data_IF_789936284789
#
_entry.id   IF_789936284789
#
_cell.length_a   1.000
_cell.length_b   1.000
_cell.length_c   1.000
_cell.angle_alpha   90.00
_cell.angle_beta   90.00
_cell.angle_gamma   90.00
#
_symmetry.space_group_name_H-M   'P 1'
#
loop_
_entity.id
_entity.type
_entity.pdbx_description
1 polymer ?
#
# COMPACT_ATOMS: atom_id res chain seq x y z
N UNK A 1 16.35 18.82 18.47
CA UNK A 1 15.00 18.95 18.94
C UNK A 1 14.02 18.62 17.62
N UNK A 2 13.12 18.79 18.28
CA UNK A 2 11.29 17.90 17.24
C UNK A 2 11.25 19.24 16.28
N UNK A 3 10.94 19.23 15.14
CA UNK A 3 10.61 19.61 14.23
C UNK A 3 9.57 19.47 13.54
N UNK A 4 7.98 20.19 13.67
CA UNK A 4 6.90 20.36 13.40
C UNK A 4 6.77 20.13 11.91
N UNK A 5 7.40 20.71 11.14
CA UNK A 5 7.17 21.33 9.76
C UNK A 5 8.05 19.38 8.92
N UNK A 6 8.58 19.06 10.03
CA UNK A 6 9.24 17.56 8.95
C UNK A 6 8.26 16.42 9.85
N UNK A 7 7.39 16.18 10.41
CA UNK A 7 6.41 15.19 11.11
C UNK A 7 5.95 15.20 9.96
N UNK A 8 6.02 13.50 9.74
CA UNK A 8 4.91 12.96 8.28
C UNK A 8 3.63 13.00 8.25
N UNK A 9 2.88 13.62 7.63
CA UNK A 9 1.32 13.81 7.43
C UNK A 9 0.84 12.83 6.49
N UNK A 10 -0.35 12.83 6.83
CA UNK A 10 -1.07 11.48 5.63
C UNK A 10 -1.86 12.52 4.37
N UNK A 11 -1.36 12.44 3.43
CA UNK A 11 -2.68 12.97 2.54
C UNK A 11 -4.02 12.52 2.36
N UNK A 12 -4.92 13.61 1.43
CA UNK A 12 -5.91 12.93 1.13
C UNK A 12 -6.70 12.34 2.48
N UNK A 13 -8.40 11.80 1.44
CA UNK A 13 -9.45 12.14 2.39
C UNK A 13 -9.35 10.72 2.80
N UNK A 14 -9.45 10.22 3.95
CA UNK A 14 -9.89 8.66 3.92
C UNK A 14 -11.41 8.20 4.07
N UNK A 15 -12.45 8.97 4.25
CA UNK A 15 -13.65 8.84 3.64
C UNK A 15 -14.04 8.27 2.48
N UNK A 16 -13.46 9.60 1.04
CA UNK A 16 -13.21 9.69 0.10
C UNK A 16 -12.68 8.36 -0.25
N UNK A 17 -11.32 7.92 0.18
CA UNK A 17 -10.85 6.50 -0.21
C UNK A 17 -11.88 5.09 0.54
N UNK A 18 -12.57 5.29 1.37
CA UNK A 18 -13.03 4.21 1.42
C UNK A 18 -14.43 4.21 1.33
N UNK A 19 -15.19 5.25 0.30
CA UNK A 19 -16.07 5.15 -0.85
C UNK A 19 -16.21 5.14 -2.04
N UNK A 20 -14.68 5.00 -2.17
CA UNK A 20 -14.32 4.48 -3.44
C UNK A 20 -13.62 3.09 -3.56
N UNK A 21 -13.56 2.45 -1.92
CA UNK A 21 -13.67 1.02 -1.89
C UNK A 21 -14.44 0.31 -2.10
N UNK A 22 -15.56 0.80 -1.86
CA UNK A 22 -17.28 0.25 -1.35
C UNK A 22 -17.46 0.72 -3.04
N UNK A 23 -17.43 1.45 -4.12
CA UNK A 23 -17.66 1.50 -5.46
C UNK A 23 -17.20 0.62 -5.91
N UNK A 24 -16.24 -0.24 -5.97
CA UNK A 24 -15.09 -0.84 -6.38
C UNK A 24 -15.85 -2.27 -5.83
N UNK A 25 -16.56 -2.64 -4.77
CA UNK A 25 -17.16 -3.57 -4.15
C UNK A 25 -18.35 -4.06 -4.95
N UNK A 26 -19.04 -2.79 -5.03
CA UNK A 26 -20.35 -2.72 -5.87
C UNK A 26 -20.03 -3.02 -7.27
N UNK A 27 -18.84 -2.69 -7.73
CA UNK A 27 -18.46 -3.22 -9.30
C UNK A 27 -18.39 -4.31 -9.84
N UNK A 28 -17.98 -4.75 -8.78
CA UNK A 28 -17.40 -6.23 -8.66
C UNK A 28 -18.05 -7.29 -8.13
N UNK A 29 -19.36 -7.32 -7.34
CA UNK A 29 -20.74 -7.67 -7.06
C UNK A 29 -21.15 -7.92 -8.57
N UNK A 30 -21.76 -6.38 -9.45
CA UNK A 30 -22.47 -5.87 -10.34
C UNK A 30 -21.57 -7.52 -11.97
N UNK A 31 -20.17 -7.06 -11.68
CA UNK A 31 -19.37 -7.83 -13.04
C UNK A 31 -19.97 -9.42 -12.60
N UNK A 32 -19.68 -9.68 -11.12
CA UNK A 32 -20.09 -11.46 -10.86
C UNK A 32 -21.44 -11.42 -11.35
N UNK A 33 -22.22 -11.32 -10.87
CA UNK A 33 -24.40 -11.12 -11.18
C UNK A 33 -23.89 -11.05 -12.73
N UNK A 34 -23.96 -9.87 -13.48
CA UNK A 34 -23.97 -10.01 -14.91
C UNK A 34 -23.16 -11.01 -15.64
N UNK A 35 -21.59 -11.52 -15.23
CA UNK A 35 -21.25 -12.76 -15.92
C UNK A 35 -22.31 -13.86 -15.49
N UNK A 36 -22.85 -14.33 -14.31
CA UNK A 36 -24.02 -15.36 -14.32
C UNK A 36 -24.94 -15.43 -15.45
N UNK A 37 -25.59 -14.00 -14.72
CA UNK A 37 -26.87 -13.78 -16.43
C UNK A 37 -26.55 -13.73 -17.68
N UNK A 38 -25.79 -13.35 -18.48
CA UNK A 38 -25.37 -13.54 -19.65
C UNK A 38 -25.47 -15.58 -19.90
N UNK A 39 -24.76 -15.97 -19.17
CA UNK A 39 -24.54 -17.13 -19.45
C UNK A 39 -26.11 -18.19 -19.28
N UNK A 40 -26.84 -17.95 -18.06
CA UNK A 40 -28.12 -18.45 -18.00
C UNK A 40 -29.42 -17.71 -19.07
N UNK A 41 -28.76 -16.74 -19.49
CA UNK A 41 -30.07 -16.45 -20.66
C UNK A 41 -29.43 -17.06 -21.73
N UNK A 42 -27.87 -17.29 -22.18
CA UNK A 42 -27.46 -18.01 -23.04
C UNK A 42 -28.03 -19.71 -23.01
N UNK A 43 -28.07 -20.10 -21.88
CA UNK A 43 -28.45 -21.45 -21.67
C UNK A 43 -29.88 -21.15 -22.01
N UNK A 44 -30.95 -20.66 -21.73
CA UNK A 44 -31.90 -20.61 -21.88
C UNK A 44 -32.53 -20.45 -23.15
N UNK A 45 -31.75 -19.85 -24.38
CA UNK A 45 -32.10 -20.54 -25.52
C UNK A 45 -31.99 -21.31 -26.46
N UNK A 46 -30.65 -22.05 -26.03
CA UNK A 46 -30.67 -23.53 -26.23
C UNK A 46 -31.50 -24.52 -26.89
N UNK A 47 -32.81 -24.45 -26.44
CA UNK A 47 -33.85 -25.26 -26.97
C UNK A 47 -34.73 -24.39 -27.66
N UNK A 48 -34.28 -23.52 -28.86
CA UNK A 48 -35.05 -22.76 -29.59
C UNK A 48 -34.22 -22.20 -30.78
N UNK A 49 -32.05 -22.64 -30.14
CA UNK A 49 -31.26 -21.84 -31.03
C UNK A 49 -30.78 -22.97 -32.04
N UNK A 50 -31.24 -22.87 -33.44
CA UNK A 50 -30.83 -23.80 -34.10
C UNK A 50 -29.63 -22.73 -35.39
N UNK A 51 -28.46 -23.56 -34.90
CA UNK A 51 -27.22 -23.12 -36.03
C UNK A 51 -26.37 -24.14 -35.71
N UNK A 52 -25.30 -24.56 -36.82
CA UNK A 52 -24.70 -25.78 -37.39
C UNK A 52 -23.51 -25.64 -35.90
N UNK A 53 -23.02 -24.58 -35.57
CA UNK A 53 -22.05 -23.90 -34.88
C UNK A 53 -23.11 -23.60 -32.97
N UNK A 54 -23.92 -24.22 -32.71
CA UNK A 54 -25.01 -23.99 -31.49
C UNK A 54 -24.14 -23.89 -30.24
N UNK A 55 -23.74 -25.21 -30.41
CA UNK A 55 -22.90 -26.03 -29.05
C UNK A 55 -22.05 -24.87 -28.95
N UNK A 56 -21.49 -24.45 -29.90
CA UNK A 56 -19.59 -23.83 -29.50
C UNK A 56 -20.23 -22.29 -28.84
N UNK A 57 -21.28 -21.64 -29.51
CA UNK A 57 -21.92 -20.51 -29.43
C UNK A 57 -21.99 -20.56 -27.35
N UNK A 58 -23.19 -21.48 -26.97
CA UNK A 58 -23.52 -22.20 -25.68
C UNK A 58 -22.53 -22.63 -24.75
N UNK A 59 -21.17 -22.77 -25.55
CA UNK A 59 -20.11 -23.37 -24.84
C UNK A 59 -19.08 -22.00 -24.31
N UNK A 60 -19.45 -21.36 -24.63
CA UNK A 60 -18.59 -20.19 -24.46
C UNK A 60 -19.00 -19.60 -23.56
N UNK A 61 -20.01 -19.17 -22.84
CA UNK A 61 -21.00 -18.55 -22.06
C UNK A 61 -19.94 -19.18 -20.44
N UNK A 62 -20.17 -20.52 -21.01
CA UNK A 62 -19.30 -21.06 -19.22
C UNK A 62 -18.20 -20.13 -18.99
N UNK A 63 -17.02 -19.92 -19.84
CA UNK A 63 -16.02 -19.41 -19.44
C UNK A 63 -16.27 -17.51 -18.58
N UNK A 64 -17.16 -17.13 -19.34
CA UNK A 64 -17.72 -15.93 -19.13
C UNK A 64 -17.82 -16.25 -17.61
N UNK A 65 -19.31 -16.93 -17.74
CA UNK A 65 -19.68 -17.24 -15.92
C UNK A 65 -18.31 -16.94 -14.79
N UNK A 66 -17.73 -17.95 -15.37
CA UNK A 66 -16.67 -18.53 -14.40
C UNK A 66 -15.54 -17.20 -14.30
N UNK A 67 -14.88 -16.35 -15.33
CA UNK A 67 -13.71 -15.60 -15.26
C UNK A 67 -14.55 -14.39 -14.63
N UNK A 68 -15.41 -14.30 -14.91
CA UNK A 68 -16.22 -12.93 -14.86
C UNK A 68 -16.62 -13.02 -13.31
N UNK A 69 -16.92 -13.97 -12.81
CA UNK A 69 -17.68 -14.26 -11.26
C UNK A 69 -16.11 -13.93 -10.61
N UNK A 70 -14.84 -14.46 -11.09
CA UNK A 70 -13.76 -14.55 -9.81
C UNK A 70 -13.08 -13.34 -9.98
N UNK A 71 -13.33 -12.50 -11.69
CA UNK A 71 -12.90 -11.18 -11.31
C UNK A 71 -13.42 -10.49 -10.58
N UNK A 72 -15.09 -10.56 -10.56
CA UNK A 72 -16.03 -9.58 -9.97
C UNK A 72 -15.64 -10.20 -8.12
N UNK A 73 -15.12 -10.81 -7.35
CA UNK A 73 -14.98 -11.71 -6.29
C UNK A 73 -13.26 -10.59 -6.16
N UNK A 74 -12.64 -10.59 -6.93
CA UNK A 74 -10.82 -10.28 -7.00
C UNK A 74 -10.88 -8.59 -6.39
N UNK A 75 -11.75 -7.93 -7.70
CA UNK A 75 -12.38 -6.72 -7.41
C UNK A 75 -12.93 -5.98 -5.82
N UNK A 76 -13.76 -7.26 -5.68
CA UNK A 76 -13.97 -7.23 -4.00
C UNK A 76 -13.38 -7.28 -3.04
N UNK A 77 -12.23 -8.10 -3.50
CA UNK A 77 -11.37 -8.26 -2.27
C UNK A 77 -10.06 -6.44 -2.16
N UNK A 78 -10.18 -6.16 -3.36
CA UNK A 78 -9.03 -5.13 -3.46
C UNK A 78 -9.79 -3.33 -2.91
N UNK A 79 -11.29 -3.78 -3.16
CA UNK A 79 -12.03 -2.65 -2.82
C UNK A 79 -12.21 -3.02 -1.03
N UNK A 80 -12.13 -3.96 -0.61
CA UNK A 80 -12.29 -4.17 1.04
C UNK A 80 -11.00 -3.85 1.47
N UNK A 81 -9.70 -4.41 0.82
CA UNK A 81 -8.43 -4.37 1.40
C UNK A 81 -8.11 -2.39 1.47
N UNK A 82 -8.82 -1.59 0.52
CA UNK A 82 -8.88 0.05 0.50
C UNK A 82 -9.92 0.27 1.53
N UNK A 83 -10.68 -0.30 1.68
CA UNK A 83 -11.90 0.24 2.81
C UNK A 83 -10.92 0.10 4.35
N UNK A 84 -10.22 -1.21 4.75
CA UNK A 84 -9.41 -1.72 6.36
C UNK A 84 -8.63 -0.25 5.89
N UNK A 85 -7.69 -0.27 4.99
CA UNK A 85 -7.09 0.56 5.13
C UNK A 85 -7.14 2.08 5.57
N UNK A 86 -8.48 2.71 5.07
CA UNK A 86 -8.97 3.97 5.26
C UNK A 86 -9.22 3.97 6.50
N UNK A 87 -10.41 2.93 7.12
CA UNK A 87 -10.38 2.65 8.50
C UNK A 87 -9.29 2.96 9.32
N UNK A 88 -8.29 1.94 9.40
CA UNK A 88 -6.74 1.97 10.05
C UNK A 88 -6.02 3.06 10.34
N UNK A 89 -6.60 3.65 9.03
CA UNK A 89 -5.40 5.52 8.57
C UNK A 89 -5.59 6.23 9.63
N UNK A 90 -7.02 6.02 9.51
CA UNK A 90 -7.87 7.50 9.64
C UNK A 90 -7.67 7.99 11.40
N UNK A 91 -7.63 6.92 12.34
CA UNK A 91 -7.00 8.14 13.93
C UNK A 91 -5.67 8.15 13.72
N UNK A 92 -5.03 7.62 12.88
CA UNK A 92 -2.96 7.40 12.45
C UNK A 92 -3.11 8.81 11.68
N UNK A 93 -3.87 9.40 11.10
CA UNK A 93 -3.83 10.75 10.19
C UNK A 93 -4.24 11.71 11.15
N UNK A 94 -5.27 11.42 12.24
CA UNK A 94 -5.85 12.62 13.11
C UNK A 94 -4.84 12.47 14.33
N UNK A 95 -3.94 11.56 14.53
CA UNK A 95 -3.11 12.13 15.73
C UNK A 95 -1.60 12.30 15.19
N UNK A 96 -1.24 11.88 13.69
CA UNK A 96 -0.15 12.67 13.34
C UNK A 96 -0.46 14.45 12.97
N UNK A 97 -1.69 14.57 12.95
CA UNK A 97 -2.31 16.31 13.07
C UNK A 97 -2.05 17.12 13.85
N UNK A 98 -2.71 15.72 15.09
CA UNK A 98 -2.52 16.84 16.97
C UNK A 98 -0.90 16.60 17.06
N UNK A 99 -0.19 15.39 16.78
CA UNK A 99 1.46 15.52 16.96
C UNK A 99 2.22 16.99 16.62
N UNK A 100 1.46 17.20 15.11
CA UNK A 100 2.26 18.64 14.72
C UNK A 100 1.93 19.61 15.27
N UNK A 101 0.73 19.99 15.84
CA UNK A 101 0.16 20.76 16.65
C UNK A 101 0.29 20.81 17.90
N UNK A 102 0.65 19.77 18.88
CA UNK A 102 1.49 19.83 19.96
C UNK A 102 3.18 20.05 19.70
N UNK A 103 3.61 19.30 18.67
CA UNK A 103 5.06 20.08 18.43
C UNK A 103 5.04 21.59 18.26
N UNK A 104 4.16 21.89 17.58
CA UNK A 104 4.55 23.74 17.46
C UNK A 104 4.27 24.07 18.41
N UNK A 105 3.34 23.87 19.14
CA UNK A 105 2.97 24.62 20.36
C UNK A 105 4.28 24.19 21.71
N UNK A 106 4.78 23.32 21.44
CA UNK A 106 5.96 22.98 22.49
C UNK A 106 7.32 23.93 22.00
N UNK A 107 6.83 24.32 20.59
CA UNK A 107 8.38 24.98 19.86
C UNK A 107 8.56 26.47 20.45
N UNK A 108 7.08 26.71 20.35
CA UNK A 108 6.61 28.03 20.53
C UNK A 108 6.80 28.41 22.11
N UNK A 109 6.23 27.44 22.91
CA UNK A 109 6.77 27.53 24.16
C UNK A 109 8.33 27.74 25.23
N UNK A 110 8.97 26.97 24.26
CA UNK A 110 10.28 27.35 24.28
C UNK A 110 10.87 28.66 23.93
N UNK A 111 10.51 28.58 22.57
CA UNK A 111 11.14 30.08 22.34
C UNK A 111 11.56 31.36 22.84
N UNK A 112 12.86 31.39 22.68
CA UNK A 112 13.97 32.42 23.14
C UNK A 112 14.01 31.75 25.12
N UNK A 113 13.81 30.78 25.60
CA UNK A 113 14.34 30.02 26.62
C UNK A 113 15.33 29.27 26.25
N UNK A 114 16.72 29.35 25.87
CA UNK A 114 17.98 29.12 25.37
C UNK A 114 18.16 27.83 26.89
N UNK A 115 17.94 28.02 28.13
CA UNK A 115 17.55 26.87 28.85
C UNK A 115 16.57 25.82 29.22
N UNK A 116 16.16 25.68 28.06
CA UNK A 116 14.25 24.93 28.04
C UNK A 116 14.68 23.72 28.59
N UNK A 117 16.00 23.43 28.01
CA UNK A 117 16.87 21.65 28.36
C UNK A 117 16.93 21.23 29.57
N UNK A 118 17.14 22.56 31.20
CA UNK A 118 17.16 22.20 32.04
C UNK A 118 16.18 21.81 32.80
N UNK A 119 15.11 22.09 32.30
CA UNK A 119 13.65 21.53 32.85
C UNK A 119 13.11 20.26 32.49
N UNK A 120 13.68 19.21 32.95
CA UNK A 120 12.98 17.86 33.04
C UNK A 120 11.85 17.59 32.37
N UNK A 121 10.71 18.33 32.69
CA UNK A 121 9.22 17.93 32.74
C UNK A 121 9.23 18.71 31.23
N UNK A 122 9.83 19.84 30.48
CA UNK A 122 10.51 19.89 29.08
C UNK A 122 10.66 19.21 28.11
N UNK A 123 11.90 18.22 28.53
CA UNK A 123 12.58 17.42 27.69
C UNK A 123 11.94 16.28 28.30
N UNK A 124 11.41 16.00 29.09
CA UNK A 124 10.22 14.81 28.87
C UNK A 124 8.67 14.82 28.13
N UNK A 125 8.43 16.12 27.80
CA UNK A 125 7.46 16.36 27.02
C UNK A 125 7.61 16.37 25.20
N UNK A 126 9.15 17.15 25.21
CA UNK A 126 9.80 16.99 23.76
C UNK A 126 10.24 15.37 23.26
N UNK A 127 10.79 14.88 24.39
CA UNK A 127 11.09 13.03 23.86
C UNK A 127 9.83 12.53 23.70
N UNK A 128 9.13 12.40 24.65
CA UNK A 128 7.37 11.79 24.10
C UNK A 128 6.80 12.08 23.35
N UNK A 129 6.81 13.49 22.67
CA UNK A 129 6.26 14.22 21.41
C UNK A 129 6.94 13.19 20.49
N UNK A 130 8.29 12.82 20.35
CA UNK A 130 9.38 12.23 19.45
C UNK A 130 9.01 10.75 19.23
N UNK A 131 8.69 10.05 20.13
CA UNK A 131 8.40 8.58 20.20
C UNK A 131 7.19 8.51 20.24
N UNK A 132 5.74 9.69 20.12
CA UNK A 132 4.71 9.27 19.98
C UNK A 132 4.52 9.36 18.33
N UNK A 133 5.30 10.53 17.60
CA UNK A 133 5.37 10.44 15.80
C UNK A 133 6.53 9.51 15.22
N UNK A 134 6.88 8.41 16.00
CA UNK A 134 7.77 7.38 15.20
C UNK A 134 6.62 6.10 15.67
N UNK A 135 5.51 6.02 16.66
CA UNK A 135 4.86 4.96 17.15
C UNK A 135 3.49 5.00 15.79
N UNK A 136 3.07 6.32 15.45
CA UNK A 136 2.38 6.49 14.55
C UNK A 136 2.62 6.57 13.10
N UNK A 137 4.15 6.77 12.75
CA UNK A 137 4.64 6.98 11.54
C UNK A 137 4.65 4.99 11.59
N UNK A 138 5.38 4.73 12.10
CA UNK A 138 5.22 2.76 12.35
C UNK A 138 4.30 1.97 11.98
N UNK A 139 2.77 2.62 12.29
CA UNK A 139 1.43 2.07 12.04
C UNK A 139 0.84 2.47 11.11
N UNK A 140 1.37 3.76 10.54
CA UNK A 140 0.95 4.04 8.97
C UNK A 140 1.70 3.05 8.10
N UNK A 141 2.85 2.63 8.24
CA UNK A 141 3.78 1.70 7.41
C UNK A 141 2.99 0.23 7.43
N UNK A 142 2.36 -0.31 8.82
CA UNK A 142 1.87 -1.42 8.90
C UNK A 142 0.65 -1.50 8.36
N UNK A 143 -0.19 -0.16 8.57
CA UNK A 143 -1.99 -0.44 7.61
C UNK A 143 -1.00 -0.70 5.97
N UNK A 144 -0.24 0.11 5.48
CA UNK A 144 -0.12 0.22 4.26
C UNK A 144 0.72 -1.22 3.70
N UNK A 145 1.66 -1.94 4.73
CA UNK A 145 2.09 -3.87 4.31
C UNK A 145 0.58 -4.63 4.00
N UNK A 146 -0.02 -3.99 5.40
CA UNK A 146 -1.19 -5.10 5.48
C UNK A 146 -2.36 -4.97 4.21
N UNK A 147 -2.45 -3.58 3.52
CA UNK A 147 -3.61 -3.15 2.41
C UNK A 147 -2.55 -3.88 1.16
N UNK A 148 -0.99 -3.62 1.19
CA UNK A 148 -0.60 -3.99 -0.28
C UNK A 148 -0.39 -6.03 -0.21
N UNK A 149 -0.21 -6.56 0.79
CA UNK A 149 -0.27 -8.03 1.29
C UNK A 149 -1.56 -8.61 0.66
N UNK A 150 -2.57 -7.87 1.02
CA UNK A 150 -3.99 -8.45 0.25
C UNK A 150 -4.50 -8.46 -0.86
N UNK A 151 -3.59 -7.47 -0.98
CA UNK A 151 -3.83 -6.92 -2.98
C UNK A 151 -3.00 -8.25 -3.57
N UNK A 152 -1.72 -8.18 -3.48
CA UNK A 152 -0.44 -8.44 -3.70
C UNK A 152 -0.67 -10.37 -4.04
N UNK A 153 -1.83 -10.74 -2.72
CA UNK A 153 -2.53 -12.33 -2.73
C UNK A 153 -2.97 -12.42 -4.07
N UNK A 154 -3.64 -11.47 -4.85
CA UNK A 154 -4.44 -11.50 -5.77
C UNK A 154 -3.80 -12.41 -6.85
N UNK A 155 -2.78 -11.83 -7.26
CA UNK A 155 -2.17 -11.89 -8.32
C UNK A 155 -0.47 -12.62 -8.01
N UNK A 156 -0.30 -12.80 -6.77
CA UNK A 156 1.31 -13.47 -6.43
C UNK A 156 2.54 -12.69 -6.22
N UNK A 157 2.27 -11.44 -6.16
CA UNK A 157 2.82 -10.66 -6.16
C UNK A 157 3.64 -10.74 -4.58
N UNK A 158 4.70 -9.76 -5.04
CA UNK A 158 5.62 -8.97 -3.73
C UNK A 158 4.66 -9.78 -2.18
N UNK A 159 5.34 -10.31 -1.41
CA UNK A 159 4.74 -9.80 -0.03
C UNK A 159 5.43 -8.99 1.10
N UNK A 160 5.22 -8.02 1.17
CA UNK A 160 5.73 -7.43 2.87
C UNK A 160 5.61 -7.27 3.77
N UNK A 161 7.06 -7.44 4.19
CA UNK A 161 7.27 -7.49 5.40
C UNK A 161 7.73 -6.49 6.28
N UNK A 162 7.79 -5.76 7.42
CA UNK A 162 8.77 -5.23 8.25
C UNK A 162 10.20 -5.32 7.79
N UNK A 163 10.72 -4.36 8.02
CA UNK A 163 12.66 -4.09 7.77
C UNK A 163 13.24 -5.01 8.89
N UNK A 164 14.10 -5.78 9.08
CA UNK A 164 14.48 -6.41 10.23
C UNK A 164 15.57 -5.76 10.73
N UNK A 165 16.41 -4.95 10.69
CA UNK A 165 16.86 -4.04 11.30
C UNK A 165 18.35 -4.51 10.68
N UNK A 166 18.97 -5.42 10.11
CA UNK A 166 20.24 -6.18 9.25
C UNK A 166 20.61 -4.90 8.87
N UNK A 167 20.94 -4.18 8.23
CA UNK A 167 20.86 -2.98 7.01
C UNK A 167 21.39 -3.80 6.16
N UNK A 168 20.59 -4.82 5.32
CA UNK A 168 20.60 -5.19 3.93
C UNK A 168 18.91 -5.41 3.44
N UNK A 169 19.19 -4.99 2.23
CA UNK A 169 17.82 -4.03 1.66
C UNK A 169 17.56 -5.49 0.78
N UNK A 170 16.28 -6.43 1.89
CA UNK A 170 16.03 -7.67 0.63
C UNK A 170 14.66 -7.53 -0.04
N UNK A 171 14.27 -8.09 -1.11
CA UNK A 171 13.12 -7.87 -1.93
C UNK A 171 11.93 -8.15 -0.62
N UNK A 172 10.86 -7.38 -0.69
CA UNK A 172 9.42 -7.53 0.19
C UNK A 172 9.83 -6.75 1.47
N UNK A 173 11.23 -6.40 1.88
CA UNK A 173 11.45 -5.46 3.18
C UNK A 173 10.47 -3.75 2.64
N UNK A 174 9.59 -3.57 3.59
CA UNK A 174 9.10 -2.24 3.79
C UNK A 174 9.29 -1.43 4.87
N UNK A 175 9.38 -0.34 5.24
CA UNK A 175 9.16 0.15 6.42
C UNK A 175 9.53 -0.48 7.95
N UNK A 176 9.41 0.37 8.69
CA UNK A 176 9.98 0.15 10.16
C UNK A 176 8.82 -0.16 11.18
N UNK A 177 9.73 -0.51 12.37
CA UNK A 177 8.88 -0.94 13.51
C UNK A 177 9.25 0.81 14.53
N UNK A 178 8.13 0.71 15.48
CA UNK A 178 8.87 2.26 16.29
C UNK A 178 9.90 1.91 17.24
N UNK A 179 10.17 0.43 17.67
CA UNK A 179 11.45 0.25 18.05
C UNK A 179 12.76 0.78 17.09
N UNK A 180 12.52 1.07 15.81
CA UNK A 180 13.80 0.99 14.69
C UNK A 180 13.61 2.31 14.91
N UNK A 181 12.60 2.63 14.86
CA UNK A 181 12.56 4.46 14.53
C UNK A 181 12.67 5.29 15.87
N UNK A 182 13.23 4.50 16.82
CA UNK A 182 13.40 4.96 18.26
C UNK A 182 14.93 4.71 18.85
N UNK A 183 15.63 3.77 18.00
CA UNK A 183 16.96 3.17 17.55
C UNK A 183 17.39 4.49 16.78
N UNK A 184 16.77 4.91 15.53
CA UNK A 184 17.47 5.61 14.72
C UNK A 184 17.19 7.37 15.22
N UNK A 185 16.41 7.34 16.12
CA UNK A 185 16.14 8.80 16.74
C UNK A 185 17.25 9.13 17.57
N UNK A 186 17.97 7.99 18.20
CA UNK A 186 18.85 8.06 19.31
C UNK A 186 20.39 7.83 18.58
N UNK A 187 20.52 8.09 17.48
CA UNK A 187 21.69 8.03 16.22
C UNK A 187 22.58 9.54 16.07
N UNK A 188 23.21 10.05 15.47
CA UNK A 188 24.28 10.62 15.34
C UNK A 188 23.44 11.41 14.33
N UNK A 189 22.68 11.18 13.42
CA UNK A 189 21.65 12.18 12.63
C UNK A 189 20.29 11.73 12.83
N UNK A 190 19.72 11.39 13.94
CA UNK A 190 18.54 11.82 14.19
C UNK A 190 17.05 10.98 13.40
N UNK A 191 16.59 11.93 13.21
CA UNK A 191 14.97 11.50 12.50
C UNK A 191 15.09 13.09 12.00
N UNK A 192 13.60 13.35 10.77
CA UNK A 192 13.51 14.08 10.21
C UNK A 192 12.72 15.24 10.86
N UNK A 193 11.95 14.40 11.84
CA UNK A 193 11.58 15.79 12.77
C UNK A 193 11.99 15.71 13.84
N UNK A 194 13.09 15.00 13.92
CA UNK A 194 14.01 16.01 15.12
C UNK A 194 15.08 14.52 16.11
N UNK A 195 15.72 15.19 16.54
CA UNK A 195 16.68 14.57 17.50
C UNK A 195 16.19 14.78 18.76
N UNK A 196 16.27 13.27 20.20
CA UNK A 196 15.97 13.74 21.11
C UNK A 196 16.68 14.26 21.89
N UNK A 197 16.79 15.20 22.90
CA UNK A 197 17.64 16.57 23.85
C UNK A 197 17.64 15.37 25.52
N UNK A 198 18.93 15.52 26.04
CA UNK A 198 19.19 15.11 27.31
C UNK A 198 18.90 16.34 28.08
N UNK A 199 18.20 15.82 29.54
CA UNK A 199 18.64 16.95 30.36
C UNK A 199 19.98 17.34 30.80
N UNK A 200 20.50 18.35 30.75
CA UNK A 200 21.42 18.99 30.98
C UNK A 200 22.29 19.00 32.08
N UNK A 201 22.51 17.60 32.09
CA UNK A 201 23.59 17.19 33.42
C UNK A 201 24.80 17.33 33.55
N UNK A 202 25.90 17.54 34.93
CA UNK A 202 27.30 18.03 34.62
C UNK A 202 28.50 17.17 33.89
N UNK A 203 28.89 17.88 32.65
CA UNK A 203 29.89 17.28 32.08
C UNK A 203 30.60 16.57 32.60
N UNK A 204 30.92 15.25 33.65
CA UNK A 204 31.27 14.39 33.63
C UNK A 204 30.70 12.96 33.35
N UNK A 205 29.17 12.89 33.00
CA UNK A 205 29.02 11.72 32.42
C UNK A 205 28.17 11.43 31.68
N UNK A 206 29.30 11.15 30.41
CA UNK A 206 28.64 11.26 29.29
C UNK A 206 30.12 10.14 28.49
N UNK A 207 29.27 8.85 28.85
CA UNK A 207 30.12 7.51 27.97
C UNK A 207 28.75 6.61 27.51
N UNK A 208 28.51 6.31 26.24
CA UNK A 208 28.87 5.13 25.35
C UNK A 208 28.31 5.36 24.13
N UNK A 209 29.44 5.16 23.37
CA UNK A 209 29.74 4.70 21.61
C UNK A 209 29.24 3.29 21.29
N UNK A 210 28.42 2.72 21.07
CA UNK A 210 27.78 1.57 20.56
C UNK A 210 26.96 1.58 19.02
N UNK A 211 27.49 1.62 17.63
CA UNK A 211 26.49 1.16 16.52
C UNK A 211 27.33 2.23 15.37
N UNK A 212 28.55 2.35 15.05
CA UNK A 212 28.51 3.08 14.55
C UNK A 212 28.86 3.19 12.27
N UNK A 213 28.06 1.85 12.59
CA UNK A 213 28.16 1.51 10.91
C UNK A 213 26.83 1.03 10.33
N UNK A 214 25.74 1.09 11.23
CA UNK A 214 24.47 0.48 11.19
C UNK A 214 24.09 1.61 10.46
N UNK A 215 23.64 2.84 11.45
CA UNK A 215 22.77 3.91 11.36
C UNK A 215 23.07 4.68 9.83
N UNK A 216 23.88 5.04 9.89
CA UNK A 216 24.20 5.80 8.56
C UNK A 216 23.65 5.48 7.06
N UNK A 217 23.81 3.84 6.92
CA UNK A 217 22.84 3.64 5.61
C UNK A 217 21.48 3.44 5.67
N UNK A 218 21.40 2.87 6.88
CA UNK A 218 19.88 2.46 7.21
C UNK A 218 19.21 4.21 7.47
N UNK A 219 19.41 4.71 7.94
CA UNK A 219 18.85 6.01 8.48
C UNK A 219 18.27 6.94 7.31
N UNK A 220 19.66 7.65 6.86
CA UNK A 220 19.68 8.49 5.94
C UNK A 220 19.25 8.38 4.23
N UNK A 221 19.14 7.22 3.91
CA UNK A 221 18.82 6.70 2.55
C UNK A 221 17.61 5.74 2.84
N UNK A 222 17.32 4.61 3.95
CA UNK A 222 16.48 4.21 4.11
C UNK A 222 14.93 4.20 4.42
N UNK A 223 15.46 5.20 5.43
CA UNK A 223 14.23 5.80 6.11
C UNK A 223 13.48 7.41 5.57
N UNK A 224 14.56 7.56 4.87
CA UNK A 224 14.33 9.18 3.62
C UNK A 224 13.66 8.56 2.04
N UNK A 225 14.38 7.55 2.04
CA UNK A 225 13.83 7.03 0.75
C UNK A 225 12.36 6.17 1.19
N UNK A 226 12.17 5.75 2.31
CA UNK A 226 11.00 5.34 2.46
C UNK A 226 9.73 6.11 2.95
N UNK A 227 10.14 7.03 3.35
CA UNK A 227 9.11 7.95 3.47
C UNK A 227 8.79 8.91 2.31
N UNK A 228 9.59 9.33 1.35
CA UNK A 228 9.46 9.49 0.11
C UNK A 228 8.55 8.60 -0.86
N UNK A 229 8.86 7.64 -0.66
CA UNK A 229 8.28 6.38 -1.25
C UNK A 229 6.94 6.45 -1.04
N UNK A 230 6.39 6.47 0.76
CA UNK A 230 5.13 6.56 1.29
C UNK A 230 4.20 7.32 0.70
N UNK A 231 4.79 8.80 0.32
CA UNK A 231 4.01 9.97 -0.41
C UNK A 231 3.51 9.22 -1.58
N UNK A 232 4.25 8.56 -2.15
CA UNK A 232 4.10 8.11 -4.09
C UNK A 232 3.31 7.06 -3.61
N UNK A 233 2.90 5.65 -2.95
CA UNK A 233 2.87 4.81 -2.45
C UNK A 233 2.83 3.84 -3.43
N UNK A 234 4.16 4.44 -5.01
CA UNK A 234 4.90 3.43 -5.95
C UNK A 234 5.87 2.18 -5.12
N UNK A 235 5.94 2.59 -4.54
CA UNK A 235 6.91 1.28 -3.90
C UNK A 235 6.69 0.43 -3.05
N UNK A 236 5.60 0.50 -2.69
CA UNK A 236 4.60 -0.56 -1.56
C UNK A 236 3.38 -1.50 -2.94
N UNK A 237 3.47 -0.73 -4.10
CA UNK A 237 2.34 -1.56 -5.23
C UNK A 237 3.34 -1.93 -6.12
N UNK A 238 3.06 -2.85 -6.67
CA UNK A 238 4.06 -3.42 -8.35
C UNK A 238 2.41 -3.16 -9.00
N UNK A 239 2.30 -2.00 -9.63
CA UNK A 239 1.23 -1.48 -10.28
C UNK A 239 1.11 -2.08 -11.89
N UNK A 240 2.58 -2.33 -12.02
CA UNK A 240 2.54 -3.03 -13.42
C UNK A 240 2.42 -4.37 -13.60
N UNK A 241 3.13 -5.64 -12.46
CA UNK A 241 2.71 -6.56 -12.46
C UNK A 241 0.85 -6.45 -12.39
N UNK A 242 0.32 -5.76 -11.38
CA UNK A 242 -1.05 -5.92 -10.86
C UNK A 242 -2.07 -5.40 -11.74
N UNK A 243 -1.54 -4.55 -13.35
CA UNK A 243 -2.47 -3.74 -14.38
C UNK A 243 -2.05 -5.72 -15.21
N UNK A 244 -0.64 -5.97 -15.50
CA UNK A 244 -0.70 -6.96 -16.70
C UNK A 244 -1.44 -8.38 -16.34
N UNK A 245 -1.55 -8.15 -15.09
CA UNK A 245 -2.20 -9.58 -14.54
C UNK A 245 -3.49 -9.68 -15.24
N UNK A 246 -3.99 -8.16 -14.57
CA UNK A 246 -5.52 -8.23 -14.40
C UNK A 246 -6.09 -7.96 -16.26
N UNK A 247 -5.11 -7.60 -17.02
CA UNK A 247 -4.96 -7.37 -18.87
C UNK A 247 -4.89 -8.91 -19.07
N UNK A 248 -3.80 -9.51 -18.38
CA UNK A 248 -3.94 -10.81 -19.07
C UNK A 248 -5.51 -11.94 -18.71
N UNK A 249 -6.02 -11.67 -17.36
CA UNK A 249 -7.50 -12.04 -17.52
C UNK A 249 -8.34 -11.74 -18.50
N UNK A 250 -8.89 -10.34 -18.53
CA UNK A 250 -9.07 -9.60 -19.85
C UNK A 250 -9.14 -10.20 -21.28
N UNK A 251 -7.76 -10.48 -21.54
CA UNK A 251 -7.15 -11.07 -22.68
C UNK A 251 -8.28 -12.52 -22.62
N UNK A 252 -7.75 -13.20 -21.67
CA UNK A 252 -8.09 -14.73 -21.61
C UNK A 252 -9.39 -14.64 -21.53
N UNK A 253 -10.33 -13.83 -20.71
CA UNK A 253 -11.91 -14.03 -21.07
C UNK A 253 -12.19 -13.66 -22.77
N UNK A 254 -11.98 -12.41 -23.13
CA UNK A 254 -11.29 -12.55 -24.71
C UNK A 254 -11.71 -13.41 -26.11
N UNK A 255 -10.36 -14.32 -25.20
CA UNK A 255 -10.30 -15.45 -26.31
C UNK A 255 -11.29 -16.29 -26.23
N UNK A 256 -11.59 -16.41 -25.15
CA UNK A 256 -13.20 -17.75 -24.81
C UNK A 256 -13.93 -17.63 -25.43
N UNK A 257 -14.42 -15.86 -25.22
CA UNK A 257 -15.65 -15.65 -25.79
C UNK A 257 -15.68 -15.33 -27.05
N UNK A 258 -14.49 -15.12 -27.89
CA UNK A 258 -14.43 -15.27 -29.23
C UNK A 258 -13.00 -16.49 -29.53
N UNK A 259 -14.08 -17.68 -29.62
CA UNK A 259 -12.88 -18.79 -29.91
C UNK A 259 -12.54 -19.16 -31.56
N UNK A 260 -13.31 -18.17 -32.63
CA UNK A 260 -13.20 -17.88 -33.98
C UNK A 260 -11.69 -17.14 -33.80
N UNK A 261 -11.60 -16.28 -32.98
CA UNK A 261 -10.43 -15.17 -33.16
C UNK A 261 -9.27 -15.86 -32.85
N UNK A 262 -9.10 -16.97 -31.90
CA UNK A 262 -7.90 -17.63 -31.88
C UNK A 262 -7.62 -18.17 -33.06
N UNK A 263 -8.34 -18.32 -34.32
CA UNK A 263 -7.83 -19.22 -35.81
C UNK A 263 -7.62 -17.88 -36.71
N UNK A 264 -8.64 -17.09 -36.37
CA UNK A 264 -8.68 -15.26 -37.36
C UNK A 264 -6.72 -14.78 -36.79
N UNK A 265 -6.32 -14.97 -35.45
CA UNK A 265 -5.41 -14.45 -34.93
C UNK A 265 -3.69 -15.43 -35.57
N UNK A 266 -4.06 -16.20 -35.84
CA UNK A 266 -2.58 -17.16 -36.63
C UNK A 266 -2.34 -16.27 -37.95
N UNK A 267 -3.51 -15.13 -38.50
CA UNK A 267 -3.47 -15.05 -39.91
C UNK A 267 -3.71 -13.34 -40.01
N UNK A 268 -3.91 -13.08 -38.96
CA UNK A 268 -4.17 -11.22 -38.33
C UNK A 268 -3.94 -10.83 -37.59
N UNK A 269 -3.31 -9.27 -36.70
CA UNK A 269 -3.21 -8.89 -35.85
C UNK A 269 -4.98 -8.75 -35.49
N UNK A 270 -5.51 -8.89 -34.14
CA UNK A 270 -6.90 -8.23 -33.50
C UNK A 270 -6.54 -7.31 -32.63
N UNK A 271 -7.53 -6.34 -32.72
CA UNK A 271 -7.20 -5.72 -31.53
C UNK A 271 -7.08 -5.61 -30.10
N UNK A 272 -6.00 -5.49 -29.58
CA UNK A 272 -5.08 -5.88 -28.08
C UNK A 272 -4.69 -7.02 -27.99
N UNK A 273 -4.46 -7.49 -29.25
CA UNK A 273 -3.00 -8.65 -29.69
C UNK A 273 -2.10 -8.81 -30.87
N UNK A 274 -1.10 -8.88 -30.38
CA UNK A 274 -0.35 -9.69 -31.86
C UNK A 274 -0.58 -10.69 -32.37
N UNK A 275 -0.29 -10.83 -33.69
CA UNK A 275 -1.23 -11.91 -34.63
C UNK A 275 0.00 -12.92 -34.00
N UNK A 276 -0.36 -14.48 -33.72
CA UNK A 276 -0.45 -15.53 -33.35
C UNK A 276 0.21 -15.08 -31.84
N UNK A 277 -0.28 -14.34 -31.01
CA UNK A 277 0.14 -14.06 -29.43
C UNK A 277 -0.99 -14.80 -28.80
N UNK A 278 -2.12 -15.10 -29.32
CA UNK A 278 -3.21 -15.69 -28.65
C UNK A 278 -2.97 -16.95 -28.30
N UNK A 279 -2.24 -18.13 -29.06
CA UNK A 279 -1.60 -19.22 -28.88
C UNK A 279 -0.90 -19.55 -27.64
N UNK A 280 0.10 -18.53 -27.47
CA UNK A 280 1.33 -18.95 -26.39
C UNK A 280 1.07 -18.55 -24.49
N UNK A 281 -0.43 -18.58 -24.61
CA UNK A 281 -1.15 -18.33 -23.12
C UNK A 281 -1.50 -19.69 -22.53
#
# INVERSE_FOLDING_TARGET
MINPGEIPQIPGDMDVLAAHGESLRTAGSNLGWTSLAVDSTWQGLAPVYDAPEAWQLLAATGPVRTTGYDVGADVGVVGRAIITYADEVRPIQAQLQSLQSQATSFVDSVEGDDDWNEDGDKVDEHNSLLTQVNAAVAAWMDAQRTCANTINALYGGIQYRQDDGDGVEEVGEFGFSSDMLDEALNSEDGLPWGTPEEEDLPWWEDGLNMVGSFLKGVVVDGIWGTLVGLFNMVNVFDWDTFTATWAALGKLAFIITNPVLLVVNEFTAIPGFEQGEMLDT
#
